data_IF_612812994038
#
_entry.id   IF_612812994038
#
_cell.length_a   1.000
_cell.length_b   1.000
_cell.length_c   1.000
_cell.angle_alpha   90.00
_cell.angle_beta   90.00
_cell.angle_gamma   90.00
#
_symmetry.space_group_name_H-M   'P 1'
#
loop_
_entity.id
_entity.type
_entity.pdbx_description
1 polymer ?
#
# COMPACT_ATOMS: atom_id res chain seq x y z
N UNK A 1 -39.21 -24.50 31.83
CA UNK A 1 -39.27 -23.10 31.43
C UNK A 1 -38.27 -22.58 30.75
N UNK A 2 -38.12 -22.83 29.37
CA UNK A 2 -36.61 -22.47 28.82
C UNK A 2 -36.91 -21.62 27.40
N UNK A 3 -36.79 -20.37 27.84
CA UNK A 3 -37.08 -19.46 26.59
C UNK A 3 -35.71 -19.16 26.06
N UNK A 4 -35.46 -20.26 25.41
CA UNK A 4 -34.52 -20.22 24.06
C UNK A 4 -34.59 -19.67 22.69
N UNK A 5 -33.63 -18.38 22.10
CA UNK A 5 -32.75 -18.65 21.00
C UNK A 5 -33.77 -18.31 20.13
N UNK A 6 -34.23 -16.69 19.86
CA UNK A 6 -35.00 -16.70 18.60
C UNK A 6 -34.35 -15.02 17.55
N UNK A 7 -33.60 -14.13 18.68
CA UNK A 7 -33.29 -13.09 18.25
C UNK A 7 -31.82 -13.01 17.11
N UNK A 8 -31.12 -13.91 17.24
CA UNK A 8 -29.86 -14.33 16.75
C UNK A 8 -30.00 -14.44 15.78
N UNK A 9 -30.80 -15.08 14.40
CA UNK A 9 -31.15 -15.32 13.49
C UNK A 9 -31.33 -14.30 12.11
N UNK A 10 -31.83 -13.21 12.48
CA UNK A 10 -32.50 -12.61 11.64
C UNK A 10 -31.24 -11.22 11.07
N UNK A 11 -30.60 -10.73 11.86
CA UNK A 11 -29.21 -9.61 11.67
C UNK A 11 -28.34 -10.51 10.49
N UNK A 12 -27.66 -11.81 10.69
CA UNK A 12 -27.19 -12.38 10.04
C UNK A 12 -27.30 -12.17 8.29
N UNK A 13 -28.99 -12.82 8.40
CA UNK A 13 -29.46 -13.23 6.79
C UNK A 13 -29.63 -11.78 5.56
N UNK A 14 -29.44 -10.85 6.15
CA UNK A 14 -29.71 -9.52 5.68
C UNK A 14 -28.54 -8.94 5.14
N UNK A 15 -27.87 -9.04 6.27
CA UNK A 15 -26.49 -8.27 6.49
C UNK A 15 -25.18 -8.80 5.33
N UNK A 16 -25.19 -9.95 5.29
CA UNK A 16 -24.56 -11.05 4.63
C UNK A 16 -24.50 -10.74 3.01
N UNK A 17 -25.95 -10.58 2.42
CA UNK A 17 -26.29 -10.49 1.27
C UNK A 17 -26.02 -8.76 0.94
N UNK A 18 -26.42 -8.00 1.67
CA UNK A 18 -25.57 -7.10 1.18
C UNK A 18 -24.51 -6.04 0.84
N UNK A 19 -23.41 -6.96 1.82
CA UNK A 19 -22.36 -6.38 2.00
C UNK A 19 -21.52 -7.12 0.40
N UNK A 20 -22.11 -8.71 0.28
CA UNK A 20 -21.55 -8.94 -0.83
C UNK A 20 -22.47 -8.62 -2.53
N UNK A 21 -23.74 -7.94 -2.20
CA UNK A 21 -23.74 -7.28 -3.09
C UNK A 21 -23.13 -5.82 -3.63
N UNK A 22 -22.98 -4.59 -2.51
CA UNK A 22 -21.92 -3.55 -2.50
C UNK A 22 -20.68 -3.88 -2.92
N UNK A 23 -20.18 -4.73 -2.63
CA UNK A 23 -18.66 -5.62 -3.01
C UNK A 23 -18.69 -5.67 -4.83
N UNK A 24 -19.26 -6.14 -5.14
CA UNK A 24 -19.11 -7.02 -6.80
C UNK A 24 -19.11 -5.69 -7.50
N UNK A 25 -19.59 -4.49 -7.13
CA UNK A 25 -19.93 -3.36 -8.33
C UNK A 25 -18.78 -2.65 -7.84
N UNK A 26 -18.05 -2.35 -6.86
CA UNK A 26 -16.77 -1.41 -5.97
C UNK A 26 -15.25 -1.92 -6.41
N UNK A 27 -15.23 -3.18 -6.62
CA UNK A 27 -14.06 -3.65 -6.57
C UNK A 27 -12.78 -3.12 -7.08
N UNK A 28 -13.48 -2.93 -8.52
CA UNK A 28 -12.37 -3.17 -9.73
C UNK A 28 -11.59 -1.76 -9.48
N UNK A 29 -12.80 -0.38 -9.50
CA UNK A 29 -12.51 0.74 -9.23
C UNK A 29 -11.46 1.19 -8.45
N UNK A 30 -12.01 1.00 -6.71
CA UNK A 30 -11.37 1.76 -5.52
C UNK A 30 -10.44 1.01 -5.80
N UNK A 31 -10.34 -0.51 -5.88
CA UNK A 31 -8.14 -0.81 -5.92
C UNK A 31 -7.59 -0.15 -6.86
N UNK A 32 -8.05 0.77 -7.68
CA UNK A 32 -6.86 1.13 -8.95
C UNK A 32 -6.80 2.21 -8.17
N UNK A 33 -8.06 3.28 -7.98
CA UNK A 33 -7.74 4.58 -7.13
C UNK A 33 -7.20 4.09 -5.84
N UNK A 34 -6.67 3.17 -4.83
CA UNK A 34 -6.23 3.18 -4.02
C UNK A 34 -4.97 2.82 -3.86
N UNK A 35 -4.50 1.61 -5.66
CA UNK A 35 -3.05 1.37 -5.73
C UNK A 35 -2.35 2.64 -6.15
N UNK A 36 -3.40 3.95 -7.33
CA UNK A 36 -2.37 4.94 -7.40
C UNK A 36 -2.38 5.80 -6.19
N UNK A 37 -3.11 6.40 -4.83
CA UNK A 37 -3.07 6.75 -4.33
C UNK A 37 -1.69 6.43 -3.41
N UNK A 38 -1.84 5.04 -3.08
CA UNK A 38 -0.72 4.41 -2.74
C UNK A 38 0.77 4.79 -3.63
N UNK A 39 1.21 4.32 -4.85
CA UNK A 39 2.11 4.52 -5.66
C UNK A 39 2.69 6.10 -5.12
N UNK A 40 1.51 7.70 -5.61
CA UNK A 40 1.99 8.73 -6.03
C UNK A 40 2.45 9.02 -4.07
N UNK A 41 2.32 8.53 -3.02
CA UNK A 41 2.34 8.68 -1.48
C UNK A 41 3.68 7.86 -1.59
N UNK A 42 3.70 6.94 -1.84
CA UNK A 42 5.28 5.98 -1.81
C UNK A 42 6.31 6.64 -2.35
N UNK A 43 5.85 7.25 -3.74
CA UNK A 43 6.88 8.36 -4.72
C UNK A 43 7.34 9.67 -3.91
N UNK A 44 6.58 10.32 -2.90
CA UNK A 44 6.63 11.30 -2.63
C UNK A 44 7.70 10.90 -1.17
N UNK A 45 7.31 9.93 -0.96
CA UNK A 45 8.12 9.59 0.44
C UNK A 45 9.55 9.15 -0.11
N UNK A 46 9.89 8.43 -0.91
CA UNK A 46 10.80 8.08 -1.96
C UNK A 46 11.95 8.88 -2.05
N UNK A 47 11.25 10.42 -2.86
CA UNK A 47 11.96 11.54 -3.18
C UNK A 47 12.19 12.32 -1.99
N UNK A 48 11.75 12.27 -0.85
CA UNK A 48 12.23 12.76 0.28
C UNK A 48 13.23 12.15 0.79
N UNK A 49 13.09 10.63 1.55
CA UNK A 49 13.86 9.73 2.02
C UNK A 49 15.52 10.31 1.04
N UNK A 50 15.43 10.13 -0.60
CA UNK A 50 16.52 10.35 -1.31
C UNK A 50 17.39 11.65 -1.14
N UNK A 51 16.53 12.64 -1.12
CA UNK A 51 16.84 14.10 -0.35
C UNK A 51 17.49 14.38 1.00
N UNK A 52 17.14 13.79 1.87
CA UNK A 52 17.31 13.65 3.39
C UNK A 52 18.79 12.56 3.34
N UNK A 53 19.19 11.93 2.45
CA UNK A 53 20.69 10.97 2.28
C UNK A 53 21.66 11.97 1.53
N UNK A 54 22.52 12.63 2.27
CA UNK A 54 23.18 13.56 1.62
C UNK A 54 24.43 13.04 0.79
N UNK A 55 25.04 11.32 1.09
CA UNK A 55 26.10 11.20 0.58
C UNK A 55 26.21 9.57 0.01
N UNK A 56 24.35 9.25 -0.70
CA UNK A 56 24.22 8.31 -1.09
C UNK A 56 24.34 7.98 -2.89
N UNK A 57 25.37 7.13 -2.92
CA UNK A 57 26.13 6.80 -4.10
C UNK A 57 24.98 6.58 -5.55
N UNK A 58 25.34 7.21 -6.35
CA UNK A 58 24.26 6.65 -7.26
C UNK A 58 23.64 5.51 -7.68
N UNK A 59 25.10 4.45 -7.89
CA UNK A 59 24.66 3.10 -8.04
C UNK A 59 23.72 2.74 -6.79
N UNK A 60 23.82 3.23 -5.51
CA UNK A 60 22.93 2.55 -4.39
C UNK A 60 21.95 2.97 -4.64
N UNK A 61 21.42 4.20 -5.05
CA UNK A 61 19.79 4.59 -5.48
C UNK A 61 19.29 3.82 -5.54
N UNK A 62 19.54 3.14 -6.68
CA UNK A 62 18.56 1.98 -7.50
C UNK A 62 18.58 0.76 -6.42
N UNK A 63 19.00 0.37 -5.75
CA UNK A 63 18.89 -0.34 -4.73
C UNK A 63 18.12 -0.23 -3.43
N UNK A 64 17.50 1.39 -3.56
CA UNK A 64 16.61 1.87 -2.45
C UNK A 64 15.55 1.49 -2.98
N UNK A 65 14.46 0.46 -2.45
CA UNK A 65 13.00 -0.30 -2.26
C UNK A 65 12.39 0.63 -1.25
N UNK A 66 11.01 0.64 -1.73
CA UNK A 66 10.02 1.46 -0.94
C UNK A 66 8.74 0.45 -0.73
N UNK A 67 8.72 -0.26 0.41
CA UNK A 67 7.67 -1.40 0.05
C UNK A 67 6.29 -0.63 0.27
N UNK A 68 5.26 -1.50 -0.55
CA UNK A 68 3.86 -0.60 -0.36
C UNK A 68 2.71 -1.58 0.13
N UNK A 69 2.15 -1.65 1.19
CA UNK A 69 0.74 -2.58 1.72
C UNK A 69 -0.13 -2.01 0.96
N UNK A 70 -1.21 -3.06 0.19
CA UNK A 70 -2.11 -3.02 -0.21
C UNK A 70 -2.73 -3.84 0.87
N UNK A 71 -4.21 -3.69 1.60
CA UNK A 71 -4.78 -4.69 2.34
C UNK A 71 -6.10 -4.57 2.01
N UNK A 72 -7.17 -5.35 1.16
CA UNK A 72 -8.72 -5.28 0.61
C UNK A 72 -8.90 -6.40 1.48
N UNK A 73 -10.08 -6.70 2.19
CA UNK A 73 -10.52 -7.40 3.26
C UNK A 73 -9.60 -7.83 3.81
N UNK A 74 -9.24 -9.48 3.69
CA UNK A 74 -8.44 -10.22 4.48
C UNK A 74 -7.37 -10.30 3.58
N UNK A 75 -7.38 -9.75 1.89
CA UNK A 75 -5.93 -9.92 1.55
C UNK A 75 -5.45 -8.68 0.87
N UNK A 76 -3.94 -9.50 1.27
CA UNK A 76 -2.49 -8.22 1.03
C UNK A 76 -2.08 -8.71 0.12
N UNK A 77 -1.70 -7.49 -0.58
CA UNK A 77 -0.71 -7.25 -1.77
C UNK A 77 -0.10 -6.88 -1.49
N UNK A 78 1.93 -6.61 -1.39
CA UNK A 78 3.18 -5.94 -1.09
C UNK A 78 3.67 -5.66 -2.35
N UNK A 79 3.89 -4.39 -2.55
CA UNK A 79 4.64 -3.75 -4.04
C UNK A 79 5.95 -3.23 -3.73
N UNK A 80 6.70 -2.94 -4.02
CA UNK A 80 8.02 -1.96 -3.73
C UNK A 80 7.73 -1.19 -4.81
N UNK A 81 8.51 0.30 -5.18
CA UNK A 81 8.37 1.14 -5.78
C UNK A 81 10.08 1.54 -5.40
N UNK A 82 11.01 1.24 -6.98
CA UNK A 82 12.13 1.55 -6.52
C UNK A 82 12.25 2.52 -8.07
N UNK A 83 13.21 3.70 -8.09
CA UNK A 83 14.39 4.26 -8.84
C UNK A 83 15.21 3.93 -9.77
N UNK A 84 14.89 3.49 -10.75
CA UNK A 84 15.73 2.10 -11.60
C UNK A 84 16.47 2.66 -12.40
N UNK A 85 16.48 4.28 -13.06
CA UNK A 85 17.06 5.00 -13.16
C UNK A 85 16.96 6.61 -13.30
N UNK A 86 17.64 7.73 -13.86
CA UNK A 86 17.08 9.14 -13.66
C UNK A 86 15.08 9.62 -14.06
N UNK A 87 14.56 9.90 -13.02
CA UNK A 87 13.01 9.80 -13.82
C UNK A 87 12.35 8.46 -13.98
N UNK A 88 13.15 7.65 -13.47
CA UNK A 88 12.01 5.94 -14.16
C UNK A 88 11.83 5.23 -12.85
N UNK A 89 11.18 5.05 -12.38
CA UNK A 89 10.22 4.14 -11.08
C UNK A 89 9.76 3.09 -11.51
N UNK A 90 9.78 2.17 -11.18
CA UNK A 90 9.46 0.98 -11.12
C UNK A 90 8.78 0.27 -9.63
N UNK A 91 7.38 -0.29 -10.52
CA UNK A 91 6.41 -0.62 -9.30
C UNK A 91 6.27 -2.20 -9.64
N UNK A 92 6.74 -3.11 -8.59
CA UNK A 92 6.75 -4.22 -8.48
C UNK A 92 6.46 -5.23 -7.60
N UNK A 93 5.28 -6.17 -8.19
CA UNK A 93 4.94 -7.02 -7.26
C UNK A 93 5.54 -7.95 -6.37
N UNK A 94 5.37 -8.25 -5.40
CA UNK A 94 6.46 -8.84 -4.43
C UNK A 94 5.79 -9.99 -3.70
N UNK A 95 5.11 -9.87 -3.04
CA UNK A 95 4.37 -11.02 -2.15
C UNK A 95 2.79 -11.20 -2.00
N UNK A 96 1.80 -11.80 -2.47
CA UNK A 96 0.90 -11.53 -1.39
C UNK A 96 0.22 -12.68 -0.80
N UNK A 97 -0.58 -12.51 -0.35
CA UNK A 97 -0.84 -13.35 1.12
C UNK A 97 -2.22 -13.00 2.19
N UNK A 98 -3.15 -13.76 2.48
CA UNK A 98 -4.38 -13.54 2.86
C UNK A 98 -4.24 -13.75 4.49
N UNK A 99 -4.79 -12.72 4.94
CA UNK A 99 -5.05 -12.47 6.68
C UNK A 99 -5.93 -14.25 6.81
N UNK A 100 -5.48 -14.90 7.97
CA UNK A 100 -6.62 -16.18 8.19
C UNK A 100 -8.19 -15.42 8.84
N UNK A 101 -9.37 -16.58 7.73
CA UNK A 101 -10.88 -16.50 8.46
C UNK A 101 -11.24 -16.97 9.44
N UNK A 102 -10.44 -18.53 9.13
CA UNK A 102 -11.30 -19.40 10.25
C UNK A 102 -9.87 -20.19 10.51
N UNK A 103 -10.43 -21.42 11.41
CA UNK A 103 -9.43 -21.99 11.52
C UNK A 103 -8.78 -23.05 10.89
N UNK A 104 -9.44 -23.42 9.67
CA UNK A 104 -8.77 -24.41 8.48
C UNK A 104 -7.61 -23.50 7.72
N UNK A 105 -7.73 -22.30 7.51
CA UNK A 105 -6.87 -21.00 6.56
C UNK A 105 -6.11 -20.50 7.89
N UNK A 106 -6.19 -20.72 9.20
CA UNK A 106 -5.14 -20.43 10.22
C UNK A 106 -4.23 -21.48 10.05
N UNK A 107 -4.48 -22.82 10.00
CA UNK A 107 -3.58 -23.79 9.88
C UNK A 107 -2.93 -23.93 8.50
N UNK A 108 -3.42 -23.54 7.32
CA UNK A 108 -2.62 -23.86 6.26
C UNK A 108 -1.94 -22.65 5.67
N UNK A 109 -2.82 -21.54 6.29
CA UNK A 109 -2.17 -20.38 5.75
C UNK A 109 -0.93 -19.23 6.26
N UNK A 110 -1.01 -19.90 7.70
CA UNK A 110 -0.07 -19.17 8.84
C UNK A 110 1.14 -18.61 8.40
N UNK A 111 2.07 -19.36 7.74
CA UNK A 111 3.16 -19.87 7.09
C UNK A 111 3.81 -18.49 5.86
N UNK A 112 2.06 -18.47 5.36
CA UNK A 112 2.55 -17.29 3.94
C UNK A 112 2.16 -15.83 4.96
N UNK A 113 0.99 -15.72 6.00
CA UNK A 113 0.82 -14.15 6.60
C UNK A 113 2.62 -14.18 7.25
N UNK A 114 3.27 -15.41 8.13
CA UNK A 114 4.82 -14.61 8.60
C UNK A 114 5.51 -14.48 7.84
N UNK A 115 5.65 -14.85 6.36
CA UNK A 115 7.02 -15.19 5.85
C UNK A 115 6.38 -13.01 4.88
N UNK A 116 4.95 -13.10 4.37
CA UNK A 116 4.66 -12.04 4.10
C UNK A 116 4.76 -10.53 5.13
N UNK A 117 4.73 -11.14 6.47
CA UNK A 117 4.99 -9.99 7.47
C UNK A 117 6.54 -9.74 7.43
N UNK A 118 7.67 -10.60 7.51
CA UNK A 118 8.86 -11.01 7.39
C UNK A 118 9.33 -9.95 6.34
N UNK A 119 8.95 -10.05 5.15
CA UNK A 119 9.66 -9.85 3.71
C UNK A 119 9.18 -8.26 4.28
N UNK A 120 8.11 -7.54 4.58
CA UNK A 120 7.97 -6.26 4.84
C UNK A 120 9.10 -6.02 5.85
N UNK A 121 9.13 -6.81 7.18
CA UNK A 121 10.22 -5.88 8.00
C UNK A 121 11.66 -5.91 7.76
N UNK A 122 12.07 -6.83 6.71
CA UNK A 122 13.32 -6.73 6.00
C UNK A 122 13.37 -5.42 5.59
N UNK A 123 12.63 -5.28 4.13
CA UNK A 123 12.40 -4.12 3.22
C UNK A 123 12.91 -2.63 4.41
N UNK A 124 12.06 -2.90 5.79
CA UNK A 124 11.95 -1.59 6.16
C UNK A 124 13.82 -1.59 7.03
N UNK A 125 14.15 -2.52 7.30
CA UNK A 125 15.61 -2.62 8.05
C UNK A 125 16.31 -2.06 6.62
N UNK A 126 16.10 -2.63 5.58
CA UNK A 126 17.26 -2.14 4.20
C UNK A 126 17.21 -0.61 4.12
N UNK A 127 15.74 -0.05 3.99
CA UNK A 127 15.71 1.02 4.26
C UNK A 127 16.35 1.83 5.56
N UNK A 128 16.47 1.67 6.86
CA UNK A 128 17.19 2.31 7.58
C UNK A 128 18.26 2.23 7.50
N UNK A 129 19.11 0.86 7.33
CA UNK A 129 20.47 0.39 6.83
C UNK A 129 20.73 1.90 6.03
N UNK A 130 20.14 1.73 4.53
CA UNK A 130 20.62 2.46 3.79
C UNK A 130 20.91 3.91 3.69
N UNK A 131 19.63 4.66 5.28
CA UNK A 131 19.81 5.86 5.17
C UNK A 131 21.12 6.17 6.31
N UNK A 132 21.31 5.15 7.02
CA UNK A 132 22.13 5.07 8.45
C UNK A 132 23.78 5.46 7.89
N UNK A 133 23.94 4.57 6.35
CA UNK A 133 25.10 4.27 6.30
C UNK A 133 25.85 5.65 5.11
N UNK A 134 24.51 6.13 5.00
CA UNK A 134 24.72 7.15 4.07
C UNK A 134 24.55 8.64 4.25
N UNK A 135 24.22 8.64 5.52
CA UNK A 135 24.55 10.20 6.54
C UNK A 135 25.82 10.41 6.57
N UNK A 136 27.03 10.39 6.67
CA UNK A 136 28.13 10.56 6.76
C UNK A 136 29.05 10.17 6.04
N UNK A 137 29.85 11.04 5.28
CA UNK A 137 31.30 11.30 4.30
C UNK A 137 31.93 10.09 4.90
N UNK A 138 32.52 9.18 4.12
CA UNK A 138 33.67 7.64 4.55
C UNK A 138 34.92 8.40 4.33
N UNK A 139 34.93 9.47 3.33
CA UNK A 139 35.97 10.49 3.01
C UNK A 139 36.81 11.01 4.37
N UNK A 140 37.89 10.64 4.42
CA UNK A 140 39.13 11.38 5.62
C UNK A 140 38.43 12.60 6.15
N UNK A 141 37.74 12.56 7.38
CA UNK A 141 37.63 14.25 7.84
C UNK A 141 38.44 15.26 7.94
N UNK A 142 39.74 14.93 8.50
CA UNK A 142 40.45 15.33 8.11
C UNK A 142 40.96 16.36 6.59
N UNK A 143 41.17 14.98 5.51
CA UNK A 143 41.38 15.88 4.59
C UNK A 143 40.20 17.08 3.92
N UNK A 144 39.06 16.74 4.66
CA UNK A 144 37.73 17.98 4.53
C UNK A 144 38.37 19.06 5.18
N UNK A 145 38.83 18.89 6.29
CA UNK A 145 39.18 20.03 7.34
C UNK A 145 40.37 21.23 6.96
N UNK A 146 41.73 20.19 6.23
CA UNK A 146 42.54 20.69 6.03
C UNK A 146 42.09 21.32 4.23
N UNK A 147 41.57 20.78 3.52
CA UNK A 147 41.06 21.47 2.24
C UNK A 147 40.53 22.55 2.36
N UNK A 148 39.91 22.93 3.32
CA UNK A 148 39.00 24.09 3.62
C UNK A 148 37.46 23.90 2.71
N UNK A 149 36.87 22.95 2.47
CA UNK A 149 36.06 22.82 1.16
C UNK A 149 34.79 22.08 2.03
N UNK A 150 33.70 22.38 1.82
CA UNK A 150 32.65 21.66 2.59
C UNK A 150 32.04 20.25 1.48
N UNK A 151 31.85 19.04 2.73
CA UNK A 151 31.66 17.75 2.30
C UNK A 151 30.62 18.03 1.14
N UNK A 152 30.47 17.95 -0.10
CA UNK A 152 29.67 17.76 -1.20
C UNK A 152 28.86 16.60 -1.35
N UNK A 153 27.70 16.77 -1.59
CA UNK A 153 26.81 15.49 -1.75
C UNK A 153 27.20 14.58 -2.78
N UNK A 154 27.78 13.31 -2.58
CA UNK A 154 27.94 12.18 -3.41
C UNK A 154 27.25 12.53 -5.39
N UNK A 155 25.96 12.66 -4.63
CA UNK A 155 25.14 12.46 -5.90
C UNK A 155 24.15 13.54 -6.13
N UNK A 156 23.95 14.21 -7.50
CA UNK A 156 23.16 15.61 -7.35
C UNK A 156 21.33 14.94 -7.66
N UNK A 157 20.66 14.40 -6.25
CA UNK A 157 19.19 13.77 -6.32
C UNK A 157 18.41 14.76 -6.50
N UNK A 158 18.53 16.15 -7.27
CA UNK A 158 17.32 16.79 -7.90
C UNK A 158 17.53 16.25 -9.21
N UNK A 159 18.54 15.42 -10.24
CA UNK A 159 18.34 15.28 -11.45
C UNK A 159 17.64 14.16 -11.06
N UNK A 160 17.59 13.09 -10.41
CA UNK A 160 17.60 11.63 -10.61
C UNK A 160 15.83 11.61 -10.37
N UNK A 161 15.12 12.66 -9.64
CA UNK A 161 13.60 11.98 -8.86
C UNK A 161 13.04 13.07 -10.00
N UNK A 162 11.64 13.47 -9.67
CA UNK A 162 10.47 13.62 -10.48
C UNK A 162 9.49 13.95 -9.45
N UNK A 163 8.86 15.23 -10.18
CA UNK A 163 7.92 15.68 -8.84
C UNK A 163 6.87 14.73 -9.49
N UNK A 164 5.66 14.74 -8.03
CA UNK A 164 4.64 14.27 -7.73
C UNK A 164 3.12 14.87 -8.12
N UNK A 165 2.74 14.17 -9.19
CA UNK A 165 1.72 15.17 -9.67
C UNK A 165 0.61 14.35 -9.30
N UNK A 166 -0.28 15.02 -8.28
CA UNK A 166 -1.56 14.65 -7.47
C UNK A 166 -2.95 15.27 -8.70
N UNK A 167 -3.45 14.51 -9.04
CA UNK A 167 -4.87 14.83 -9.82
C UNK A 167 -5.93 14.55 -8.87
N UNK A 168 -6.36 16.06 -8.80
CA UNK A 168 -7.40 16.57 -7.58
C UNK A 168 -8.68 16.08 -8.50
N UNK A 169 -8.98 15.72 -9.60
CA UNK A 169 -10.22 15.16 -10.14
C UNK A 169 -10.83 13.84 -10.10
N UNK A 170 -9.69 13.66 -9.19
CA UNK A 170 -10.28 11.93 -8.69
C UNK A 170 -10.77 11.60 -7.52
N UNK A 171 -11.16 12.87 -6.36
CA UNK A 171 -11.72 12.74 -5.33
C UNK A 171 -12.54 13.28 -5.36
N UNK A 172 -13.83 13.46 -6.22
CA UNK A 172 -15.28 13.71 -6.38
C UNK A 172 -16.01 12.61 -6.18
N UNK A 173 -15.82 11.06 -6.58
CA UNK A 173 -16.01 10.09 -6.97
C UNK A 173 -16.23 8.75 -5.87
N UNK A 174 -16.73 9.60 -4.62
CA UNK A 174 -16.24 9.18 -3.37
C UNK A 174 -18.21 8.88 -3.27
N UNK A 175 -18.72 9.64 -4.21
CA UNK A 175 -20.07 10.19 -4.00
C UNK A 175 -21.12 8.65 -4.20
N UNK A 176 -22.24 8.36 -2.96
CA UNK A 176 -22.90 6.88 -3.21
C UNK A 176 -23.98 6.77 -4.21
N UNK A 177 -23.77 5.43 -4.74
CA UNK A 177 -24.88 5.02 -5.04
C UNK A 177 -25.87 5.63 -5.34
N UNK A 178 -27.03 6.74 -4.96
CA UNK A 178 -27.83 6.79 -5.04
C UNK A 178 -29.05 6.71 -6.23
N UNK A 179 -29.88 6.14 -6.43
CA UNK A 179 -30.97 6.11 -7.44
C UNK A 179 -31.45 4.56 -8.07
N UNK A 180 -32.19 3.80 -7.82
CA UNK A 180 -32.97 2.99 -8.42
C UNK A 180 -33.95 2.39 -7.62
N UNK A 181 -34.38 2.93 -6.85
CA UNK A 181 -35.80 2.65 -6.65
C UNK A 181 -37.24 2.57 -7.84
N UNK A 182 -37.15 1.30 -8.63
CA UNK A 182 -38.55 1.23 -9.47
C UNK A 182 -39.07 -0.24 -8.80
N UNK A 183 -40.12 -0.28 -8.31
CA UNK A 183 -41.14 -0.86 -7.80
C UNK A 183 -41.44 -2.56 -8.46
N UNK A 184 -41.36 -3.67 -7.44
CA UNK A 184 -42.00 -4.86 -7.90
C UNK A 184 -43.20 -5.01 -6.78
N UNK A 185 -44.05 -4.29 -6.75
CA UNK A 185 -45.77 -4.62 -6.34
C UNK A 185 -45.81 -6.17 -6.90
N UNK A 186 -45.42 -6.80 -6.27
CA UNK A 186 -46.62 -8.47 -6.26
C UNK A 186 -47.51 -8.55 -5.00
N UNK A 187 -48.45 -7.97 -6.04
CA UNK A 187 -50.58 -8.63 -5.79
C UNK A 187 -50.31 -10.14 -5.56
N UNK A 188 -50.39 -10.47 -4.23
CA UNK A 188 -51.28 -11.41 -3.66
C UNK A 188 -52.70 -11.81 -3.90
N UNK A 189 -53.39 -12.18 -5.11
CA UNK A 189 -54.40 -12.51 -5.32
C UNK A 189 -54.33 -13.94 -4.88
N UNK A 190 -55.39 -13.62 -3.26
CA UNK A 190 -55.91 -15.26 -2.91
C UNK A 190 -56.92 -16.20 -3.88
N UNK A 191 -56.90 -17.06 -4.95
CA UNK A 191 -57.70 -17.78 -5.31
C UNK A 191 -57.80 -19.42 -5.46
N UNK A 192 -58.00 -19.61 -4.05
CA UNK A 192 -58.70 -21.13 -3.85
C UNK A 192 -57.81 -22.46 -4.37
#
# INVERSE_FOLDING_TARGET
MSVHSEHKGWLWKHFVPYFAEVAKKAISRKLFVDKLKSILSSKYYMNYFLETIPFIPGKDIKNVMFPMVQIMEFDVRMYTLRLANQGLYILQGHISFSFPTNYGSLKLGLSNTINGLSCIEFLLIELRHVHESHQMNDSDAMAIILSGNSAKKKTPIKGWITEVIWNEENEELEGDAQGADEDDEDDYEDHL
#
